data_IF_120115439976
#
_entry.id   IF_120115439976
#
_cell.length_a   1.000
_cell.length_b   1.000
_cell.length_c   1.000
_cell.angle_alpha   90.00
_cell.angle_beta   90.00
_cell.angle_gamma   90.00
#
_symmetry.space_group_name_H-M   'P 1'
#
loop_
_entity.id
_entity.type
_entity.pdbx_description
1 polymer ?
#
# COMPACT_ATOMS: atom_id res chain seq x y z
N UNK A 1 20.83 -10.99 -25.42
CA UNK A 1 19.92 -10.44 -25.55
C UNK A 1 18.29 -10.54 -26.12
N UNK A 2 17.61 -10.00 -26.13
CA UNK A 2 16.45 -10.42 -26.95
C UNK A 2 16.41 -10.09 -28.53
N UNK A 3 15.70 -11.27 -29.30
CA UNK A 3 15.82 -11.27 -30.82
C UNK A 3 14.85 -10.05 -31.05
N UNK A 4 14.16 -10.01 -30.69
CA UNK A 4 13.23 -9.09 -30.72
C UNK A 4 13.37 -7.59 -30.44
N UNK A 5 14.19 -7.55 -29.67
CA UNK A 5 15.19 -6.14 -29.30
C UNK A 5 16.17 -5.95 -30.00
N UNK A 6 16.93 -6.90 -30.79
CA UNK A 6 17.72 -7.00 -31.76
C UNK A 6 17.48 -6.46 -32.85
N UNK A 7 16.21 -6.79 -33.32
CA UNK A 7 15.01 -6.67 -35.03
C UNK A 7 14.89 -5.21 -34.20
N UNK A 8 14.44 -4.99 -33.46
CA UNK A 8 14.07 -3.33 -33.23
C UNK A 8 15.06 -2.43 -33.56
N UNK A 9 16.38 -2.62 -33.03
CA UNK A 9 17.60 -1.83 -32.78
C UNK A 9 17.99 -1.68 -34.56
N UNK A 10 18.23 -2.95 -35.11
CA UNK A 10 18.24 -2.90 -36.55
C UNK A 10 16.62 -1.91 -37.33
N UNK A 11 16.12 -2.06 -36.96
CA UNK A 11 14.76 -1.63 -37.88
C UNK A 11 14.68 -0.21 -37.27
N UNK A 12 15.19 0.44 -36.22
CA UNK A 12 14.95 1.51 -35.66
C UNK A 12 16.18 2.23 -35.18
N UNK A 13 17.21 2.40 -35.78
CA UNK A 13 18.88 2.86 -35.60
C UNK A 13 18.83 4.23 -33.96
N UNK A 14 18.40 4.83 -34.78
CA UNK A 14 18.40 6.86 -34.07
C UNK A 14 17.32 6.48 -32.91
N UNK A 15 15.91 6.32 -33.18
CA UNK A 15 15.30 6.44 -31.68
C UNK A 15 15.81 5.49 -30.76
N UNK A 16 16.45 3.94 -31.14
CA UNK A 16 16.62 3.33 -30.14
C UNK A 16 18.11 3.50 -29.26
N UNK A 17 18.89 4.00 -30.26
CA UNK A 17 20.12 4.76 -29.75
C UNK A 17 19.76 6.23 -29.42
N UNK A 18 19.08 6.93 -29.12
CA UNK A 18 18.30 7.90 -28.55
C UNK A 18 17.91 7.59 -26.85
N UNK A 19 16.84 6.95 -27.22
CA UNK A 19 16.17 5.64 -26.09
C UNK A 19 17.65 4.91 -25.30
N UNK A 20 18.67 4.39 -25.49
CA UNK A 20 19.19 3.94 -24.83
C UNK A 20 20.48 5.08 -24.36
N UNK A 21 20.49 6.25 -24.92
CA UNK A 21 21.57 6.65 -23.91
C UNK A 21 20.97 7.78 -23.00
N UNK A 22 19.18 8.22 -23.15
CA UNK A 22 18.41 8.41 -21.94
C UNK A 22 18.23 7.70 -20.71
N UNK A 23 18.50 6.41 -21.61
CA UNK A 23 18.27 5.04 -20.35
C UNK A 23 19.73 5.51 -19.33
N UNK A 24 20.84 5.27 -19.72
CA UNK A 24 22.37 5.51 -19.27
C UNK A 24 22.34 6.48 -18.48
N UNK A 25 21.54 7.51 -18.96
CA UNK A 25 22.43 9.24 -17.76
C UNK A 25 20.87 9.42 -16.63
N UNK A 26 19.65 8.85 -17.25
CA UNK A 26 18.38 8.44 -16.36
C UNK A 26 18.75 8.55 -15.16
N UNK A 27 18.87 9.06 -13.38
CA UNK A 27 19.17 9.06 -12.24
C UNK A 27 20.50 9.05 -12.18
N UNK A 28 20.92 9.43 -12.87
CA UNK A 28 22.86 9.64 -12.73
C UNK A 28 23.03 10.03 -11.62
N UNK A 29 22.37 10.76 -10.80
CA UNK A 29 22.81 11.32 -9.54
C UNK A 29 22.27 10.89 -8.41
N UNK A 30 21.88 9.66 -8.46
CA UNK A 30 21.37 7.95 -7.41
C UNK A 30 22.46 7.04 -7.57
N UNK A 31 22.09 7.08 -5.94
CA UNK A 31 23.27 5.98 -6.13
C UNK A 31 22.86 4.61 -6.29
N UNK A 32 23.22 3.44 -6.97
CA UNK A 32 22.87 2.16 -7.72
C UNK A 32 21.60 1.39 -7.26
N UNK A 33 21.93 1.57 -5.60
CA UNK A 33 20.94 0.38 -5.11
C UNK A 33 19.67 1.33 -4.97
N UNK A 34 19.64 2.54 -4.95
CA UNK A 34 18.21 3.55 -5.08
C UNK A 34 17.86 3.19 -6.28
N UNK A 35 18.59 3.34 -7.48
CA UNK A 35 18.03 3.08 -8.93
C UNK A 35 17.51 1.97 -9.18
N UNK A 36 18.15 0.90 -8.33
CA UNK A 36 17.56 -0.61 -8.57
C UNK A 36 16.29 -0.83 -8.05
N UNK A 37 16.41 -0.47 -6.71
CA UNK A 37 14.94 -0.45 -6.06
C UNK A 37 13.71 0.38 -6.95
N UNK A 38 13.88 1.72 -7.51
CA UNK A 38 13.18 2.34 -8.20
C UNK A 38 12.97 1.63 -9.53
N UNK A 39 13.71 0.95 -9.73
CA UNK A 39 13.45 0.29 -11.24
C UNK A 39 12.36 -1.38 -10.94
N UNK A 40 13.14 -1.91 -9.41
CA UNK A 40 11.96 -2.84 -8.89
C UNK A 40 10.72 -2.71 -8.91
N UNK A 41 10.12 -0.99 -8.59
CA UNK A 41 9.18 -1.05 -7.53
C UNK A 41 8.09 -0.34 -9.54
N UNK A 42 8.58 0.01 -10.35
CA UNK A 42 8.57 1.00 -11.45
C UNK A 42 7.50 -1.11 -12.15
N UNK A 43 8.49 -2.03 -11.99
CA UNK A 43 8.00 -3.41 -12.95
C UNK A 43 6.50 -4.10 -11.52
N UNK A 44 6.47 -3.24 -10.64
CA UNK A 44 5.57 -3.41 -9.89
C UNK A 44 4.62 -2.64 -10.42
N UNK A 45 4.65 -1.52 -10.74
CA UNK A 45 3.74 -1.15 -10.64
C UNK A 45 3.23 -1.21 -12.56
N UNK A 46 3.90 -1.63 -13.21
CA UNK A 46 3.52 -2.28 -14.32
C UNK A 46 2.90 -3.46 -14.69
N UNK A 47 3.18 -4.01 -13.54
CA UNK A 47 2.23 -5.76 -13.21
C UNK A 47 3.04 -6.62 -14.46
N UNK A 48 4.51 -6.18 -14.76
CA UNK A 48 5.34 -7.57 -15.64
C UNK A 48 5.97 -8.06 -14.95
N UNK A 49 5.54 -9.80 -14.95
CA UNK A 49 6.30 -10.74 -14.34
C UNK A 49 7.77 -11.10 -14.31
N UNK A 50 7.84 -11.47 -15.81
CA UNK A 50 9.28 -11.34 -16.68
C UNK A 50 10.04 -10.42 -15.95
N UNK A 51 9.79 -8.92 -16.08
CA UNK A 51 10.16 -7.39 -15.70
C UNK A 51 10.38 -7.55 -14.23
N UNK A 52 9.72 -7.71 -13.68
CA UNK A 52 9.97 -7.82 -11.75
C UNK A 52 11.00 -9.07 -11.61
N UNK A 53 11.05 -9.91 -12.08
CA UNK A 53 11.91 -10.89 -11.71
C UNK A 53 13.45 -10.24 -12.55
N UNK A 54 13.77 -10.09 -13.42
CA UNK A 54 15.14 -9.77 -13.65
C UNK A 54 15.29 -8.47 -13.26
N UNK A 55 14.47 -7.51 -12.53
CA UNK A 55 15.05 -6.28 -11.84
C UNK A 55 15.34 -6.53 -10.60
N UNK A 56 14.62 -7.70 -10.19
CA UNK A 56 14.95 -7.99 -8.86
C UNK A 56 16.27 -8.77 -8.70
N UNK A 57 16.48 -9.79 -9.36
CA UNK A 57 17.45 -9.93 -9.38
C UNK A 57 18.63 -9.49 -9.73
N UNK A 58 18.70 -8.22 -10.76
CA UNK A 58 19.51 -7.15 -10.75
C UNK A 58 20.06 -6.30 -9.44
N UNK A 59 18.74 -6.02 -9.16
CA UNK A 59 18.73 -5.27 -7.16
C UNK A 59 19.70 -5.90 -6.06
N UNK A 60 19.32 -7.47 -6.44
CA UNK A 60 20.26 -8.29 -5.26
C UNK A 60 21.68 -7.90 -5.73
N UNK A 61 21.46 -8.46 -7.06
CA UNK A 61 23.67 -8.39 -7.49
C UNK A 61 24.07 -6.83 -7.12
N UNK A 62 23.37 -5.81 -7.07
CA UNK A 62 23.83 -4.53 -7.24
C UNK A 62 24.08 -4.22 -5.43
N UNK A 63 23.59 -5.14 -4.57
CA UNK A 63 23.75 -5.52 -3.47
C UNK A 63 22.71 -5.09 -2.31
N UNK A 64 21.27 -4.94 -3.27
CA UNK A 64 20.25 -4.48 -2.05
C UNK A 64 19.87 -5.98 -1.30
N UNK A 65 19.36 -5.49 0.22
CA UNK A 65 19.28 -6.30 0.75
C UNK A 65 17.53 -7.16 0.63
N UNK A 66 17.27 -7.99 0.87
CA UNK A 66 15.66 -8.01 1.05
C UNK A 66 14.79 -7.48 1.66
N UNK A 67 15.46 -7.25 2.92
CA UNK A 67 14.84 -6.07 3.95
C UNK A 67 14.54 -4.53 2.74
N UNK A 68 16.09 -4.20 2.41
CA UNK A 68 15.19 -3.01 1.32
C UNK A 68 14.47 -2.76 0.49
N UNK A 69 14.36 -3.91 -0.28
CA UNK A 69 13.40 -4.98 -0.99
C UNK A 69 11.29 -4.96 -0.54
N UNK A 70 11.67 -5.33 0.80
CA UNK A 70 10.38 -5.24 1.06
C UNK A 70 9.80 -3.70 1.93
N UNK A 71 11.19 -3.35 2.39
CA UNK A 71 10.62 -1.95 2.69
C UNK A 71 10.42 -0.76 1.42
N UNK A 72 11.16 -0.83 0.48
CA UNK A 72 11.14 -0.18 -1.14
C UNK A 72 9.66 -0.47 -1.14
N UNK A 73 8.57 -1.64 -1.60
CA UNK A 73 7.44 -2.14 -1.93
C UNK A 73 6.22 -1.30 -0.64
N UNK A 74 6.81 -1.81 0.74
CA UNK A 74 5.61 -0.75 1.46
C UNK A 74 5.93 0.53 1.28
N UNK A 75 7.02 1.22 1.02
CA UNK A 75 6.96 2.70 1.14
C UNK A 75 6.45 3.20 -0.28
N UNK A 76 6.49 2.19 -1.28
CA UNK A 76 5.67 2.27 -2.61
C UNK A 76 4.10 1.90 -2.03
N UNK A 77 3.34 1.69 -1.10
CA UNK A 77 2.34 1.21 -0.78
C UNK A 77 1.05 2.08 -1.01
N UNK A 78 1.51 3.63 -1.03
CA UNK A 78 0.43 4.57 -1.14
C UNK A 78 0.09 4.73 -2.61
N UNK A 79 0.41 4.41 -3.40
CA UNK A 79 0.85 5.05 -5.58
C UNK A 79 0.43 3.20 -5.54
N UNK A 80 0.95 2.43 -5.14
CA UNK A 80 0.56 0.74 -5.67
C UNK A 80 -0.63 0.28 -5.53
N UNK A 81 -1.26 0.77 -3.68
CA UNK A 81 -2.28 -0.26 -3.49
C UNK A 81 -1.62 -1.51 -3.02
N UNK A 82 -2.56 -2.14 -2.22
CA UNK A 82 -2.19 -3.50 -1.64
C UNK A 82 -2.28 -4.51 -2.64
N UNK A 83 -3.13 -4.58 -3.62
CA UNK A 83 -3.10 -6.12 -4.54
C UNK A 83 -1.59 -6.00 -5.28
N UNK A 84 -1.21 -4.65 -5.98
CA UNK A 84 -0.02 -4.75 -6.52
C UNK A 84 1.67 -5.28 -5.63
N UNK A 85 1.23 -5.28 -4.49
CA UNK A 85 2.19 -5.46 -2.89
C UNK A 85 2.04 -7.01 -2.87
N UNK A 86 0.82 -7.56 -2.67
CA UNK A 86 0.58 -8.81 -2.61
C UNK A 86 1.12 -9.30 -3.86
N UNK A 87 0.88 -9.24 -5.42
CA UNK A 87 1.47 -9.67 -6.79
C UNK A 87 2.83 -9.88 -6.27
N UNK A 88 3.15 -8.49 -6.12
CA UNK A 88 4.61 -8.69 -6.33
C UNK A 88 5.69 -9.65 -5.17
N UNK A 89 4.59 -10.22 -3.74
CA UNK A 89 5.13 -10.96 -2.68
C UNK A 89 5.27 -12.44 -3.27
N UNK A 90 4.35 -13.20 -4.07
CA UNK A 90 3.65 -14.00 -4.67
C UNK A 90 4.76 -14.39 -5.74
N UNK A 91 5.16 -13.31 -6.28
CA UNK A 91 6.38 -13.56 -7.72
C UNK A 91 7.95 -13.50 -6.38
N UNK A 92 8.06 -13.20 -5.56
CA UNK A 92 9.05 -13.22 -4.98
C UNK A 92 9.41 -14.57 -4.30
N UNK A 93 8.15 -14.99 -3.64
CA UNK A 93 7.66 -17.13 -2.92
C UNK A 93 8.22 -17.61 -3.93
N UNK A 94 7.61 -17.26 -5.62
CA UNK A 94 7.58 -18.25 -6.78
C UNK A 94 9.29 -18.12 -7.16
N UNK A 95 9.90 -17.56 -6.66
CA UNK A 95 11.37 -17.06 -6.90
C UNK A 95 12.14 -17.96 -6.37
N UNK A 96 11.76 -18.29 -4.89
CA UNK A 96 12.65 -19.28 -3.97
C UNK A 96 13.92 -19.00 -3.66
N UNK A 97 13.90 -17.50 -3.88
CA UNK A 97 15.53 -17.06 -3.55
C UNK A 97 16.08 -17.01 -2.29
N UNK A 98 17.12 -17.52 -2.03
CA UNK A 98 17.73 -17.53 -0.82
C UNK A 98 17.55 -16.50 0.47
N UNK A 99 17.98 -15.25 -0.47
CA UNK A 99 17.80 -14.28 0.70
C UNK A 99 16.53 -13.67 1.09
N UNK A 100 15.13 -13.97 0.38
CA UNK A 100 13.52 -14.25 0.76
C UNK A 100 12.94 -15.59 1.76
N UNK A 101 13.62 -16.42 2.00
CA UNK A 101 14.10 -17.03 3.02
C UNK A 101 13.33 -16.55 4.60
N UNK A 102 11.92 -16.69 4.88
CA UNK A 102 11.56 -16.57 6.14
C UNK A 102 12.06 -16.43 6.81
N UNK A 103 12.65 -17.54 7.40
CA UNK A 103 13.40 -18.07 9.11
C UNK A 103 14.84 -16.84 8.93
N UNK A 104 15.32 -16.43 7.80
CA UNK A 104 16.19 -15.43 7.85
C UNK A 104 16.22 -14.07 7.93
N UNK A 105 14.72 -13.75 7.32
CA UNK A 105 14.11 -12.24 7.18
C UNK A 105 13.90 -12.33 8.71
N UNK A 106 12.92 -12.96 9.84
CA UNK A 106 12.48 -13.14 10.57
C UNK A 106 13.00 -13.58 11.72
N UNK A 107 14.45 -14.01 11.36
CA UNK A 107 15.08 -14.74 12.82
C UNK A 107 14.63 -15.66 13.29
N UNK A 108 13.48 -16.24 13.21
CA UNK A 108 12.19 -17.18 13.84
C UNK A 108 12.09 -18.25 13.14
N UNK A 109 11.94 -19.23 14.08
CA UNK A 109 12.11 -21.06 13.55
C UNK A 109 10.78 -20.87 13.09
N UNK A 110 10.68 -21.39 11.84
CA UNK A 110 8.94 -21.45 11.12
C UNK A 110 8.21 -22.38 11.79
N UNK A 111 8.53 -22.96 13.17
CA UNK A 111 7.64 -23.59 14.31
C UNK A 111 6.48 -22.53 14.92
N UNK A 112 7.21 -21.16 14.93
CA UNK A 112 6.70 -20.30 15.32
C UNK A 112 4.91 -19.12 14.97
N UNK A 113 5.21 -19.63 12.86
CA UNK A 113 4.46 -18.35 12.51
C UNK A 113 2.79 -18.95 12.80
N UNK A 114 2.25 -18.38 14.17
CA UNK A 114 0.64 -18.49 14.08
C UNK A 114 -0.58 -18.31 12.54
N UNK A 115 -0.64 -19.06 12.15
CA UNK A 115 -1.33 -18.45 11.08
C UNK A 115 -2.34 -17.67 12.05
N UNK A 116 -2.15 -15.91 11.28
CA UNK A 116 -3.36 -15.18 11.36
C UNK A 116 -4.79 -15.33 11.02
N UNK A 117 -5.16 -16.47 11.52
CA UNK A 117 -6.86 -16.33 12.14
C UNK A 117 -7.86 -14.83 11.33
N UNK A 118 -7.92 -15.08 10.46
CA UNK A 118 -8.78 -13.43 10.02
C UNK A 118 -10.48 -13.82 9.84
N UNK A 119 -10.48 -14.21 11.75
CA UNK A 119 -11.90 -13.82 12.11
C UNK A 119 -12.15 -12.98 12.51
N UNK A 120 -12.16 -11.30 12.26
CA UNK A 120 -12.63 -10.36 13.43
C UNK A 120 -13.90 -10.27 14.45
N UNK A 121 -13.97 -11.69 14.89
CA UNK A 121 -14.47 -12.13 15.93
C UNK A 121 -14.66 -11.08 17.42
N UNK A 122 -15.29 -9.78 17.08
CA UNK A 122 -15.73 -8.88 18.47
C UNK A 122 -16.38 -9.63 19.48
N UNK A 123 -15.84 -10.37 20.20
CA UNK A 123 -16.65 -10.88 21.35
C UNK A 123 -16.84 -9.86 22.29
N UNK A 124 -17.34 -9.78 23.00
CA UNK A 124 -18.38 -8.10 24.04
C UNK A 124 -18.04 -9.04 25.01
N UNK A 125 -17.25 -8.92 26.19
CA UNK A 125 -16.75 -9.03 27.39
C UNK A 125 -17.53 -7.59 28.20
N UNK A 126 -18.56 -6.87 28.34
CA UNK A 126 -18.95 -6.11 29.25
C UNK A 126 -18.20 -5.72 30.38
N UNK A 127 -17.51 -4.84 30.76
CA UNK A 127 -17.59 -4.19 32.22
C UNK A 127 -18.44 -3.11 32.25
N UNK A 128 -19.25 -2.82 33.25
CA UNK A 128 -20.25 -1.54 33.59
C UNK A 128 -19.76 -0.61 33.96
N UNK A 129 -19.39 0.81 33.13
CA UNK A 129 -19.31 1.79 33.05
C UNK A 129 -20.86 2.62 33.25
N UNK A 130 -20.59 3.37 34.85
CA UNK A 130 -21.22 4.80 35.13
C UNK A 130 -21.93 5.61 34.11
N UNK A 131 -23.33 5.64 34.16
CA UNK A 131 -24.33 6.35 33.28
C UNK A 131 -24.51 7.85 33.93
N UNK A 132 -23.12 8.86 33.49
CA UNK A 132 -23.53 9.97 33.92
C UNK A 132 -22.22 11.07 32.89
N UNK A 133 -23.77 11.41 31.86
CA UNK A 133 -23.02 12.18 30.64
C UNK A 133 -21.79 13.57 31.11
N UNK A 134 -21.08 13.61 30.15
CA UNK A 134 -20.55 14.81 29.44
C UNK A 134 -20.02 14.40 28.44
N UNK A 135 -20.40 15.53 27.03
CA UNK A 135 -20.03 15.31 26.36
C UNK A 135 -18.49 15.06 26.01
N UNK A 136 -17.99 14.44 25.62
CA UNK A 136 -16.67 14.14 24.72
C UNK A 136 -16.38 14.71 23.40
N UNK A 137 -15.76 15.67 23.62
CA UNK A 137 -15.18 16.42 22.81
C UNK A 137 -14.03 15.38 21.57
N UNK A 138 -14.55 14.95 20.54
CA UNK A 138 -13.46 14.58 19.59
C UNK A 138 -12.52 15.43 18.89
N UNK A 139 -11.27 14.46 18.98
CA UNK A 139 -9.95 15.20 18.88
C UNK A 139 -9.47 14.57 17.40
N UNK A 140 -9.16 14.83 16.70
CA UNK A 140 -8.93 14.07 15.63
C UNK A 140 -7.17 14.99 15.35
N UNK A 141 -6.82 14.14 16.28
CA UNK A 141 -4.89 14.54 16.34
C UNK A 141 -4.16 13.82 14.98
N UNK A 142 -4.30 14.16 13.82
CA UNK A 142 -3.15 14.52 12.67
C UNK A 142 -3.53 15.84 12.02
N UNK A 143 -2.56 16.78 12.25
CA UNK A 143 -2.71 17.87 11.26
C UNK A 143 -2.18 17.36 10.20
N UNK A 144 -2.75 17.67 8.98
CA UNK A 144 -1.90 17.34 7.77
C UNK A 144 -1.72 19.45 7.30
N UNK A 145 -0.37 19.35 6.30
CA UNK A 145 0.17 20.89 5.76
C UNK A 145 -0.49 20.96 4.72
N UNK A 146 -1.41 22.26 4.66
CA UNK A 146 -1.51 22.64 3.18
C UNK A 146 -3.28 23.36 3.56
N UNK A 147 -4.33 22.94 3.80
CA UNK A 147 -5.38 23.58 4.11
C UNK A 147 -5.55 25.39 3.99
N UNK A 148 -5.44 25.61 3.24
CA UNK A 148 -6.13 26.90 2.82
C UNK A 148 -7.37 26.95 2.11
N UNK A 149 -8.39 26.37 2.88
CA UNK A 149 -9.78 26.83 2.66
C UNK A 149 -10.57 26.66 4.07
N UNK A 150 -10.51 27.98 4.77
CA UNK A 150 -11.57 28.42 5.49
C UNK A 150 -12.06 27.60 6.86
N UNK A 151 -12.27 28.38 8.17
CA UNK A 151 -11.96 27.39 9.34
C UNK A 151 -13.15 27.12 9.78
N UNK A 152 -14.47 26.61 9.19
CA UNK A 152 -15.65 26.33 9.67
C UNK A 152 -15.92 25.04 8.71
N UNK A 153 -15.76 24.16 9.52
CA UNK A 153 -16.04 22.63 8.94
C UNK A 153 -17.62 22.99 8.69
N UNK A 154 -18.23 22.35 7.30
CA UNK A 154 -19.35 22.45 7.05
C UNK A 154 -20.02 21.00 7.89
N UNK A 155 -20.52 21.22 8.95
CA UNK A 155 -21.48 19.90 9.38
C UNK A 155 -22.24 19.69 8.77
N UNK A 156 -22.42 18.66 8.22
CA UNK A 156 -23.81 17.50 7.31
C UNK A 156 -24.21 16.72 8.55
N UNK A 157 -25.86 17.09 8.47
CA UNK A 157 -26.49 16.03 9.27
C UNK A 157 -27.06 14.57 8.30
N UNK A 158 -26.67 13.93 8.81
CA UNK A 158 -26.41 12.33 7.96
C UNK A 158 -27.91 11.79 8.36
N UNK A 159 -28.66 11.65 9.62
CA UNK A 159 -30.13 11.56 9.81
C UNK A 159 -30.39 11.35 11.22
N UNK A 160 -31.22 11.07 11.96
CA UNK A 160 -31.45 10.53 12.81
C UNK A 160 -31.33 9.39 13.56
N UNK A 161 -30.38 9.60 14.92
CA UNK A 161 -30.01 8.07 15.65
C UNK A 161 -30.89 6.67 15.21
N UNK A 162 -31.93 6.96 15.29
CA UNK A 162 -32.81 5.61 15.11
C UNK A 162 -32.68 4.80 13.10
N UNK A 163 -32.11 5.80 12.29
CA UNK A 163 -31.86 5.67 11.39
C UNK A 163 -30.47 4.25 11.34
N UNK A 164 -29.62 4.61 12.11
CA UNK A 164 -28.59 3.89 12.74
C UNK A 164 -29.06 2.54 13.08
N UNK A 165 -29.20 1.68 12.97
CA UNK A 165 -29.25 0.40 13.66
C UNK A 165 -27.89 -0.14 14.39
N UNK A 166 -28.02 -0.36 15.52
CA UNK A 166 -26.77 -1.04 15.90
C UNK A 166 -26.19 -1.71 15.20
N UNK A 167 -24.86 -2.17 15.10
CA UNK A 167 -23.81 -3.21 14.27
C UNK A 167 -24.06 -3.10 12.88
N UNK A 168 -25.12 -2.61 12.10
CA UNK A 168 -25.45 -2.65 10.44
C UNK A 168 -24.36 -1.46 9.97
N UNK A 169 -24.12 -2.03 8.85
CA UNK A 169 -22.93 -0.90 7.98
C UNK A 169 -24.46 -0.17 7.02
N UNK A 170 -24.27 0.86 7.08
CA UNK A 170 -25.32 2.02 5.91
C UNK A 170 -24.41 2.48 4.94
N UNK A 171 -24.56 2.65 3.98
CA UNK A 171 -23.95 3.36 2.84
C UNK A 171 -25.11 4.41 2.67
N UNK A 172 -24.63 5.78 2.84
CA UNK A 172 -24.99 7.20 2.70
C UNK A 172 -24.25 7.61 1.20
N UNK A 173 -25.10 7.83 0.02
CA UNK A 173 -24.55 9.09 -1.02
C UNK A 173 -24.59 9.92 -0.78
N UNK A 174 -22.94 10.61 -0.80
CA UNK A 174 -23.30 12.06 -1.10
C UNK A 174 -22.26 13.02 -2.02
N UNK A 175 -22.78 14.00 -2.25
CA UNK A 175 -21.89 14.96 -3.16
C UNK A 175 -20.76 14.48 -3.36
N UNK A 176 -19.98 14.51 -2.67
CA UNK A 176 -17.95 13.87 -3.02
C UNK A 176 -18.00 12.58 -2.59
N UNK A 177 -18.69 12.01 -2.76
CA UNK A 177 -18.21 10.24 -2.72
C UNK A 177 -19.11 9.84 -1.08
N UNK A 178 -19.37 8.67 -1.08
CA UNK A 178 -20.22 8.05 -0.34
C UNK A 178 -19.76 8.09 1.14
N UNK A 179 -19.81 7.70 1.90
CA UNK A 179 -20.02 7.15 3.00
C UNK A 179 -20.49 5.79 3.89
N UNK A 180 -19.45 5.20 4.29
CA UNK A 180 -20.28 4.10 5.47
C UNK A 180 -20.33 4.84 6.42
N UNK A 181 -21.18 4.30 7.51
CA UNK A 181 -21.35 4.41 9.15
C UNK A 181 -21.92 3.55 9.41
N UNK A 182 -21.33 3.12 10.66
CA UNK A 182 -21.29 1.96 11.28
C UNK A 182 -21.87 2.15 12.50
N UNK A 183 -22.86 1.98 13.41
CA UNK A 183 -22.89 1.81 15.04
C UNK A 183 -22.03 1.52 15.66
N UNK A 184 -21.69 1.53 16.20
CA UNK A 184 -21.14 0.41 17.35
C UNK A 184 -21.45 1.22 19.05
N UNK A 185 -22.67 0.56 19.32
CA UNK A 185 -23.02 1.84 20.91
C UNK A 185 -23.45 2.85 20.67
N UNK A 186 -23.06 3.37 21.24
CA UNK A 186 -22.95 5.28 20.99
C UNK A 186 -22.07 5.63 19.92
N UNK A 187 -21.32 4.79 19.62
CA UNK A 187 -19.81 5.15 19.16
C UNK A 187 -20.77 5.36 17.28
N UNK A 188 -19.82 6.06 16.08
CA UNK A 188 -20.48 5.93 14.79
C UNK A 188 -18.70 6.39 14.33
N UNK A 189 -18.92 5.25 13.85
CA UNK A 189 -17.69 4.92 13.08
C UNK A 189 -18.00 5.55 11.36
N UNK A 190 -17.17 6.37 10.90
CA UNK A 190 -17.21 6.81 9.21
C UNK A 190 -16.35 6.86 8.88
N UNK A 191 -16.71 5.86 7.19
CA UNK A 191 -15.33 5.25 6.46
C UNK A 191 -15.66 6.39 5.38
N UNK A 192 -14.82 7.09 4.61
CA UNK A 192 -15.19 7.47 3.25
C UNK A 192 -13.97 6.64 2.57
N UNK A 193 -14.45 6.27 1.31
CA UNK A 193 -13.60 5.67 0.13
C UNK A 193 -12.52 6.74 0.11
N UNK A 194 -12.72 7.81 -0.35
CA UNK A 194 -11.90 8.59 -0.71
C UNK A 194 -10.95 9.69 0.33
N UNK A 195 -11.03 8.97 1.34
CA UNK A 195 -9.67 9.50 2.57
C UNK A 195 -8.88 8.76 2.25
N UNK A 196 -7.70 9.10 1.94
CA UNK A 196 -6.56 8.60 1.91
C UNK A 196 -6.10 8.06 3.06
#
# INVERSE_FOLDING_TARGET
MSDALDWLIAARPGPMQAYFAFLKQAGGALDPKTRALISVITKVGAQTERGFRQYLERALRVGCTADEVLDALLMAFPILGFTKIVWAVDQIIALRLPEFDLERLTGLASDSVQPVSGNADCHSDGEAVDRRAAPVAVTSAIPLPGDDASPEGVWTVLGAIEDFPAGGLLHLSGPRGGCFVRRAGEVFHLFRANCP
#
